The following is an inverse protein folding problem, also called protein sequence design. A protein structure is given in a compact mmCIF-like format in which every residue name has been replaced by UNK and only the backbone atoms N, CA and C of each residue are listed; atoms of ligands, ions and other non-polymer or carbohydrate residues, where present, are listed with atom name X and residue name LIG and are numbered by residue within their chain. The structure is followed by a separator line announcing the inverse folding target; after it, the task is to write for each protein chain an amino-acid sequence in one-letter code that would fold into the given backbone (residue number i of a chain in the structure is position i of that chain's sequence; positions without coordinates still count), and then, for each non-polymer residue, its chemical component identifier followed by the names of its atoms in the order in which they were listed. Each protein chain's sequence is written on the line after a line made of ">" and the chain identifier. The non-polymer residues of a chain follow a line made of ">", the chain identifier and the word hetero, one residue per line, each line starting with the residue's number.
data_IF_773544738776
#
_entry.id   IF_773544738776
#
_cell.length_a   1.000
_cell.length_b   1.000
_cell.length_c   1.000
_cell.angle_alpha   90.00
_cell.angle_beta   90.00
_cell.angle_gamma   90.00
#
_symmetry.space_group_name_H-M   'P 1'
#
loop_
_entity.id
_entity.type
_entity.pdbx_description
1 polymer ?
#
# COMPACT_ATOMS: atom_id res chain seq x y z
N UNK A 1 -1.15 -6.99 -13.96
CA UNK A 1 -1.41 -6.20 -12.79
C UNK A 1 -1.26 -7.03 -11.84
N UNK A 2 -1.24 -6.48 -10.52
CA UNK A 2 -0.87 -7.66 -9.44
C UNK A 2 -2.36 -7.33 -8.76
N UNK A 3 -2.38 -8.46 -7.45
CA UNK A 3 -3.68 -8.14 -7.13
C UNK A 3 -3.28 -6.57 -6.00
N UNK A 4 -4.93 -6.35 -5.71
CA UNK A 4 -4.52 -4.73 -4.74
C UNK A 4 -4.07 -4.91 -3.39
N UNK A 5 -3.61 -6.37 -3.04
CA UNK A 5 -2.69 -6.51 -1.63
C UNK A 5 -2.20 -8.15 -1.23
N UNK A 6 -1.38 -8.40 -0.95
CA UNK A 6 -0.63 -9.32 -0.35
C UNK A 6 -1.20 -10.14 -0.29
N UNK A 7 -2.07 -10.31 0.51
CA UNK A 7 -2.40 -11.51 1.48
C UNK A 7 -4.18 -11.36 1.66
N UNK A 8 -4.70 -12.50 2.22
CA UNK A 8 -5.97 -12.86 2.45
C UNK A 8 -5.91 -13.64 3.77
N UNK A 9 -6.39 -12.73 5.22
CA UNK A 9 -6.70 -13.88 5.89
C UNK A 9 -8.39 -13.82 5.92
N UNK A 10 -8.78 -15.48 6.27
CA UNK A 10 -10.27 -15.82 6.05
C UNK A 10 -10.49 -16.40 7.91
N UNK A 11 -11.13 -15.26 8.29
CA UNK A 11 -11.78 -16.35 9.45
C UNK A 11 -12.75 -16.74 8.85
N UNK A 12 -13.80 -17.61 10.02
CA UNK A 12 -15.25 -18.04 9.89
C UNK A 12 -16.13 -17.04 9.25
N UNK A 13 -16.27 -15.50 10.31
CA UNK A 13 -16.94 -14.68 9.67
C UNK A 13 -16.13 -13.03 9.07
N UNK A 14 -15.15 -13.30 8.46
CA UNK A 14 -14.45 -12.27 8.36
C UNK A 14 -13.44 -12.75 7.53
N UNK A 15 -13.48 -11.57 6.42
CA UNK A 15 -12.31 -12.07 5.53
C UNK A 15 -11.50 -10.23 5.84
N UNK A 16 -9.99 -10.40 5.80
CA UNK A 16 -9.11 -9.09 6.01
C UNK A 16 -8.47 -9.68 4.99
N UNK A 17 -8.09 -8.17 3.91
CA UNK A 17 -7.18 -7.67 2.97
C UNK A 17 -6.00 -7.30 3.56
N UNK A 18 -4.89 -7.74 3.18
CA UNK A 18 -3.50 -7.57 3.73
C UNK A 18 -3.00 -7.13 2.70
N UNK A 19 -1.93 -5.46 2.55
CA UNK A 19 -0.95 -4.99 2.26
C UNK A 19 -0.28 -5.05 3.35
N UNK A 20 1.03 -5.49 2.77
CA UNK A 20 2.68 -5.04 3.39
C UNK A 20 3.25 -4.19 2.70
N UNK A 21 3.58 -2.89 3.73
CA UNK A 21 4.88 -1.83 3.40
C UNK A 21 5.72 -2.14 4.08
N UNK A 22 7.04 -2.60 3.99
CA UNK A 22 8.49 -1.77 4.70
C UNK A 22 8.99 -0.55 4.96
N UNK A 23 9.52 0.24 5.80
CA UNK A 23 9.84 1.54 5.68
C UNK A 23 11.02 1.61 6.44
N UNK A 24 12.45 2.25 7.02
CA UNK A 24 13.08 2.25 7.10
C UNK A 24 13.62 3.37 8.37
N UNK A 25 12.47 3.69 8.84
CA UNK A 25 12.39 5.12 9.39
C UNK A 25 10.79 4.99 9.97
N UNK A 26 10.95 4.91 11.35
CA UNK A 26 9.55 4.84 12.36
C UNK A 26 9.35 6.98 11.97
N UNK A 27 9.90 7.59 12.24
CA UNK A 27 9.93 8.85 12.11
C UNK A 27 9.24 9.06 10.62
N UNK A 28 9.09 8.58 9.40
CA UNK A 28 8.33 8.80 8.37
C UNK A 28 7.09 8.12 8.61
N UNK A 29 6.54 8.79 8.64
CA UNK A 29 4.75 8.78 8.66
C UNK A 29 3.67 8.37 7.25
N UNK A 30 4.72 8.65 6.38
CA UNK A 30 4.40 8.05 5.04
C UNK A 30 4.83 7.53 4.10
N UNK A 31 4.48 6.41 3.15
CA UNK A 31 4.79 5.35 2.68
C UNK A 31 3.64 5.36 1.35
N UNK A 32 4.46 4.59 -0.19
CA UNK A 32 3.85 4.18 -1.69
C UNK A 32 2.40 3.83 -1.35
N UNK A 33 1.30 3.75 -2.28
CA UNK A 33 0.49 3.14 -2.48
C UNK A 33 -0.25 3.03 -3.66
N UNK A 34 -0.31 1.92 -4.19
CA UNK A 34 -1.09 1.86 -5.37
C UNK A 34 -2.24 2.43 -5.78
N UNK A 35 -2.70 2.75 -7.20
CA UNK A 35 -4.17 3.18 -7.18
C UNK A 35 -4.99 2.27 -6.60
N UNK A 36 -4.44 1.14 -7.07
CA UNK A 36 -5.30 -0.07 -7.25
C UNK A 36 -5.62 -0.46 -5.99
N UNK A 37 -4.24 -0.77 -5.19
CA UNK A 37 -3.94 -0.77 -3.34
C UNK A 37 -5.31 -0.29 -2.74
N UNK A 38 -5.32 1.25 -3.18
CA UNK A 38 -6.28 2.53 -2.49
C UNK A 38 -7.39 2.25 -2.77
N UNK A 39 -7.92 1.72 -3.91
CA UNK A 39 -8.95 1.43 -4.43
C UNK A 39 -9.86 0.59 -3.85
N UNK A 40 -9.21 -0.54 -3.73
CA UNK A 40 -9.50 -1.53 -2.79
C UNK A 40 -9.69 -1.01 -1.16
N UNK A 41 -8.69 -0.78 -0.34
CA UNK A 41 -8.75 0.09 0.60
C UNK A 41 -10.11 1.29 1.10
N UNK A 42 -10.97 1.70 -0.51
CA UNK A 42 -12.16 2.23 -0.51
C UNK A 42 -12.94 1.34 -0.20
N UNK A 43 -12.84 0.53 -0.96
CA UNK A 43 -13.71 -0.64 -0.94
C UNK A 43 -14.41 -1.29 0.32
N UNK A 44 -13.23 -1.76 0.76
CA UNK A 44 -12.93 -3.12 1.71
C UNK A 44 -13.26 -2.15 3.47
N UNK A 45 -12.78 -0.86 3.03
CA UNK A 45 -12.96 -0.34 4.37
C UNK A 45 -12.08 -0.88 6.00
N UNK A 46 -12.80 -1.24 7.05
CA UNK A 46 -12.92 -2.12 7.82
C UNK A 46 -11.43 -3.10 8.22
N UNK A 47 -12.07 -3.86 6.89
CA UNK A 47 -11.84 -5.53 6.72
C UNK A 47 -10.36 -5.13 5.36
N UNK A 48 -9.89 -4.01 5.33
CA UNK A 48 -8.31 -3.80 4.82
C UNK A 48 -7.46 -2.80 5.40
N UNK A 49 -6.21 -3.71 5.74
CA UNK A 49 -5.29 -3.55 6.87
C UNK A 49 -3.93 -2.80 6.29
N UNK A 50 -2.94 -2.28 6.72
CA UNK A 50 -1.89 -2.40 6.14
C UNK A 50 -0.71 -2.29 6.89
N UNK A 51 0.01 -3.50 7.06
CA UNK A 51 1.10 -3.97 8.19
C UNK A 51 2.08 -3.32 7.38
N UNK A 52 2.54 -2.55 8.33
CA UNK A 52 3.81 -2.00 8.49
C UNK A 52 5.01 -2.60 9.04
N UNK A 53 6.10 -2.79 8.25
CA UNK A 53 7.24 -3.61 8.77
C UNK A 53 8.19 -2.54 8.73
N UNK A 54 8.78 -2.22 9.52
CA UNK A 54 9.74 -0.92 10.36
C UNK A 54 10.74 -1.58 10.42
N UNK A 55 12.03 -1.54 9.80
CA UNK A 55 13.41 -1.83 10.01
C UNK A 55 13.89 -1.08 10.44
N UNK A 56 14.25 -1.31 12.07
CA UNK A 56 15.12 -0.52 12.78
C UNK A 56 16.29 -1.21 13.18
N UNK A 57 17.55 -0.85 12.11
CA UNK A 57 19.04 -1.06 11.95
C UNK A 57 18.88 -2.39 11.67
N UNK A 58 20.02 -3.13 11.64
CA UNK A 58 20.69 -4.42 10.82
C UNK A 58 19.71 -5.56 11.85
N UNK A 59 19.13 -5.78 13.17
CA UNK A 59 18.33 -7.20 13.89
C UNK A 59 16.99 -6.51 14.48
N UNK A 60 16.77 -5.25 14.25
CA UNK A 60 15.36 -5.04 14.98
C UNK A 60 14.13 -5.08 14.13
N UNK A 61 13.15 -5.57 14.15
CA UNK A 61 12.25 -5.21 12.92
C UNK A 61 11.11 -5.17 14.07
N UNK A 62 10.09 -3.86 13.63
CA UNK A 62 8.87 -3.83 14.31
C UNK A 62 7.68 -3.89 13.38
N UNK A 63 6.57 -4.65 13.44
CA UNK A 63 5.13 -4.43 13.05
C UNK A 63 4.00 -3.39 14.05
N UNK A 64 3.31 -3.06 12.78
CA UNK A 64 2.44 -2.05 12.85
C UNK A 64 1.48 -2.44 12.55
N UNK A 65 0.32 -2.49 12.87
CA UNK A 65 -1.17 -2.69 11.88
C UNK A 65 -2.09 -1.51 11.84
N UNK A 66 -2.16 -0.65 10.27
CA UNK A 66 -2.93 -0.12 10.32
C UNK A 66 -4.18 -0.19 9.69
N UNK A 67 -4.95 -0.47 10.43
CA UNK A 67 -6.54 -0.77 10.34
C UNK A 67 -7.31 0.09 9.57
N UNK A 68 -7.81 0.10 8.14
CA UNK A 68 -8.86 1.08 8.12
C UNK A 68 -7.78 2.16 7.38
N UNK A 69 -6.93 2.33 6.73
CA UNK A 69 -6.35 3.17 6.42
C UNK A 69 -6.53 4.50 5.66
N UNK A 70 -8.02 4.44 4.77
CA UNK A 70 -8.67 5.67 4.55
C UNK A 70 -9.41 6.38 5.59
N UNK A 71 -9.79 6.05 6.47
CA UNK A 71 -10.06 6.30 7.60
C UNK A 71 -9.22 7.18 8.83
N UNK A 72 -7.63 6.39 8.52
CA UNK A 72 -6.61 6.94 9.58
C UNK A 72 -6.48 8.58 8.41
N UNK A 73 -6.04 8.18 6.81
CA UNK A 73 -6.21 9.45 5.85
C UNK A 73 -6.97 10.57 6.73
N UNK A 74 -8.20 10.17 6.60
CA UNK A 74 -9.32 11.22 6.63
C UNK A 74 -9.07 11.89 8.48
N UNK A 75 -8.50 11.21 9.63
CA UNK A 75 -7.93 11.57 10.79
C UNK A 75 -7.01 12.45 10.55
N UNK A 76 -5.69 12.46 9.40
CA UNK A 76 -4.15 13.01 9.62
C UNK A 76 -3.17 12.41 10.13
N UNK A 77 -3.90 10.69 10.66
CA UNK A 77 -2.96 9.97 11.69
C UNK A 77 -2.09 9.54 10.48
N UNK A 78 -2.56 9.27 9.57
CA UNK A 78 -1.17 8.14 7.99
C UNK A 78 -1.44 9.05 7.00
N UNK A 79 -0.10 9.39 6.74
CA UNK A 79 0.09 10.00 5.26
C UNK A 79 0.20 8.84 4.20
N UNK A 80 -0.27 9.14 2.97
CA UNK A 80 -0.05 7.88 1.79
C UNK A 80 0.19 8.64 0.74
N UNK A 81 1.41 8.13 -0.03
CA UNK A 81 1.84 8.45 -1.49
C UNK A 81 0.95 7.75 -2.51
N UNK A 82 0.53 8.42 -3.19
CA UNK A 82 -0.70 7.55 -4.28
C UNK A 82 0.73 7.63 -5.57
N UNK A 83 0.83 6.11 -5.80
CA UNK A 83 1.74 6.21 -7.18
C UNK A 83 1.29 5.80 -7.90
N UNK A 84 1.31 5.72 -9.39
CA UNK A 84 0.66 4.96 -10.66
C UNK A 84 2.07 4.57 -10.96
N UNK A 85 1.69 3.55 -11.66
CA UNK A 85 2.70 2.96 -12.40
C UNK A 85 2.88 3.84 -13.89
N UNK A 86 4.39 3.34 -14.00
CA UNK A 86 4.41 4.39 -15.48
C UNK A 86 3.39 3.66 -16.28
N UNK A 87 2.89 4.99 -17.32
CA UNK A 87 2.14 4.26 -18.27
C UNK A 87 3.35 3.11 -18.76
N UNK A 88 2.61 2.25 -19.28
CA UNK A 88 3.69 1.34 -20.45
C UNK A 88 3.81 2.12 -21.80
N UNK A 89 4.84 3.18 -22.31
CA UNK A 89 4.76 3.78 -23.27
C UNK A 89 4.79 2.89 -24.20
N UNK A 90 4.06 2.59 -25.50
CA UNK A 90 4.53 1.68 -26.15
C UNK A 90 5.80 2.00 -27.13
N UNK A 91 6.43 1.34 -27.15
CA UNK A 91 8.24 1.73 -27.33
C UNK A 91 8.03 1.76 -28.53
N UNK A 92 6.97 2.04 -29.65
CA UNK A 92 6.63 1.84 -31.27
C UNK A 92 6.16 3.01 -31.92
N UNK A 93 6.32 3.99 -30.76
CA UNK A 93 6.24 5.47 -31.82
C UNK A 93 7.51 6.11 -31.47
N UNK A 94 8.68 5.52 -31.78
CA UNK A 94 9.60 6.80 -32.28
C UNK A 94 9.29 7.20 -33.26
N UNK A 95 9.37 8.46 -33.83
CA UNK A 95 8.83 8.88 -35.49
C UNK A 95 10.48 8.62 -35.93
N UNK A 96 10.93 8.33 -37.06
CA UNK A 96 11.93 8.29 -37.71
C UNK A 96 12.31 10.01 -37.94
N UNK A 97 13.40 10.47 -37.38
CA UNK A 97 13.90 11.84 -37.72
C UNK A 97 14.08 11.61 -39.16
N UNK A 98 13.67 12.55 -40.02
CA UNK A 98 14.72 12.99 -41.46
C UNK A 98 15.73 13.88 -41.26
#
# INVERSE_FOLDING_TARGET
>A
MGLPYDLIIMKKSETVYVEVKSTISASKNWFPISKNEWQCAIEKEDSFIIVRVILCGQTNVKIGILKNPVKLCQQNVLQLSLIQSPNSVNLTEVPLRD
#
